data_IF_909309740081
#
_entry.id   IF_909309740081
#
_cell.length_a   1.000
_cell.length_b   1.000
_cell.length_c   1.000
_cell.angle_alpha   90.00
_cell.angle_beta   90.00
_cell.angle_gamma   90.00
#
_symmetry.space_group_name_H-M   'P 1'
#
loop_
_entity.id
_entity.type
_entity.pdbx_description
1 polymer ?
#
# COMPACT_ATOMS: atom_id res chain seq x y z
N UNK A 1 -41.20 10.11 -28.88
CA UNK A 1 -40.13 9.33 -28.53
C UNK A 1 -38.98 10.23 -27.74
N UNK A 2 -39.12 9.75 -26.49
CA UNK A 2 -38.12 10.30 -25.33
C UNK A 2 -37.07 10.22 -25.67
N UNK A 3 -35.56 11.22 -25.64
CA UNK A 3 -34.40 10.76 -26.12
C UNK A 3 -34.51 10.45 -24.51
N UNK A 4 -33.97 9.32 -24.04
CA UNK A 4 -33.26 8.56 -22.82
C UNK A 4 -31.67 9.30 -23.07
N UNK A 5 -31.15 10.49 -22.47
CA UNK A 5 -30.06 11.23 -21.60
C UNK A 5 -29.55 10.28 -21.79
N UNK A 6 -28.41 9.33 -22.08
CA UNK A 6 -27.73 8.38 -21.61
C UNK A 6 -26.81 8.99 -20.37
N UNK A 7 -27.08 9.75 -19.07
CA UNK A 7 -25.98 10.27 -18.41
C UNK A 7 -24.56 9.55 -18.62
N UNK A 8 -23.41 10.71 -19.01
CA UNK A 8 -22.25 10.04 -19.27
C UNK A 8 -21.63 9.62 -17.82
N UNK A 9 -21.28 8.45 -18.05
CA UNK A 9 -20.96 8.09 -16.90
C UNK A 9 -19.81 8.67 -16.51
N UNK A 10 -19.39 8.99 -15.07
CA UNK A 10 -18.09 9.92 -14.74
C UNK A 10 -17.15 9.06 -15.46
N UNK A 11 -16.23 10.09 -16.34
CA UNK A 11 -14.93 9.84 -16.63
C UNK A 11 -13.74 9.73 -15.55
N UNK A 12 -13.53 8.30 -14.67
CA UNK A 12 -12.66 8.31 -14.10
C UNK A 12 -11.79 9.66 -13.86
N UNK A 13 -11.67 9.86 -12.82
CA UNK A 13 -10.07 10.79 -12.49
C UNK A 13 -8.73 10.31 -12.51
N UNK A 14 -8.64 8.50 -13.04
CA UNK A 14 -7.85 8.64 -13.83
C UNK A 14 -7.60 8.34 -14.66
N UNK A 15 -8.61 8.86 -15.70
CA UNK A 15 -8.60 8.84 -17.19
C UNK A 15 -8.48 10.23 -17.60
N UNK A 16 -8.62 11.12 -16.07
CA UNK A 16 -7.76 12.81 -16.22
C UNK A 16 -6.85 12.77 -16.12
N UNK A 17 -5.58 12.00 -15.67
CA UNK A 17 -4.20 12.35 -16.03
C UNK A 17 -3.95 12.32 -17.40
N UNK A 18 -3.60 12.90 -17.81
CA UNK A 18 -2.57 13.27 -19.37
C UNK A 18 -1.19 12.40 -19.58
N UNK A 19 -0.86 12.13 -18.38
CA UNK A 19 0.52 11.08 -18.34
C UNK A 19 0.40 9.62 -17.72
N UNK A 20 0.72 9.13 -18.62
CA UNK A 20 0.34 7.37 -18.24
C UNK A 20 1.88 6.96 -18.38
N UNK A 21 2.16 6.09 -16.79
CA UNK A 21 3.47 5.47 -16.76
C UNK A 21 4.51 5.02 -18.06
N UNK A 22 3.52 4.46 -19.13
CA UNK A 22 3.86 4.12 -20.91
C UNK A 22 4.53 5.33 -21.24
N UNK A 23 4.19 6.53 -20.68
CA UNK A 23 4.66 7.95 -21.91
C UNK A 23 5.77 8.21 -21.08
N UNK A 24 5.92 8.18 -19.71
CA UNK A 24 7.22 8.53 -19.10
C UNK A 24 8.81 7.91 -19.73
N UNK A 25 9.06 9.00 -20.62
CA UNK A 25 10.49 8.97 -21.06
C UNK A 25 11.84 8.79 -19.84
N UNK A 26 12.82 7.76 -19.90
CA UNK A 26 13.84 7.62 -19.07
C UNK A 26 15.16 8.91 -20.09
N UNK A 27 15.51 9.63 -19.36
CA UNK A 27 16.58 10.06 -19.42
C UNK A 27 18.06 9.98 -19.54
N UNK A 28 18.06 8.46 -19.30
CA UNK A 28 18.90 7.69 -19.25
C UNK A 28 18.47 6.23 -19.08
N UNK A 29 18.80 4.86 -19.97
CA UNK A 29 18.32 3.63 -19.39
C UNK A 29 19.96 2.79 -18.95
N UNK A 30 20.02 2.15 -17.68
CA UNK A 30 21.13 1.20 -17.06
C UNK A 30 21.00 -0.12 -18.35
N UNK A 31 19.95 -0.39 -18.71
CA UNK A 31 20.27 -1.61 -19.43
C UNK A 31 20.71 -1.52 -20.52
N UNK A 32 21.39 -0.19 -21.08
CA UNK A 32 21.72 -0.21 -22.33
C UNK A 32 23.35 -0.49 -21.67
N UNK A 33 23.61 -0.32 -20.92
CA UNK A 33 25.10 -0.58 -20.43
C UNK A 33 25.01 -1.93 -20.19
N UNK A 34 24.20 -1.97 -19.19
CA UNK A 34 24.35 -3.74 -18.81
C UNK A 34 23.07 -4.41 -18.45
N UNK A 35 22.71 -5.13 -19.29
CA UNK A 35 21.35 -5.92 -19.32
C UNK A 35 20.78 -6.65 -17.90
N UNK A 36 21.88 -6.87 -16.99
CA UNK A 36 21.61 -7.09 -15.69
C UNK A 36 20.57 -5.61 -14.71
N UNK A 37 21.16 -4.62 -15.29
CA UNK A 37 20.37 -3.77 -14.81
C UNK A 37 18.97 -3.44 -15.58
N UNK A 38 18.85 -3.55 -16.83
CA UNK A 38 17.44 -3.25 -17.52
C UNK A 38 16.06 -3.47 -15.82
N UNK A 39 16.19 -4.25 -15.07
CA UNK A 39 15.24 -3.76 -14.34
C UNK A 39 15.09 -2.83 -13.83
N UNK A 40 15.92 -2.20 -13.05
CA UNK A 40 15.72 -1.47 -12.66
C UNK A 40 15.41 0.03 -13.19
N UNK A 41 15.57 0.03 -14.78
CA UNK A 41 14.61 1.39 -15.80
C UNK A 41 13.27 1.44 -15.26
N UNK A 42 12.33 0.23 -15.13
CA UNK A 42 11.09 0.00 -14.91
C UNK A 42 10.61 0.76 -13.61
N UNK A 43 11.80 0.43 -12.50
CA UNK A 43 11.32 1.16 -11.51
C UNK A 43 12.04 2.56 -11.53
N UNK A 44 13.08 3.18 -11.95
CA UNK A 44 12.67 4.32 -12.21
C UNK A 44 11.86 5.30 -13.22
N UNK A 45 11.81 4.64 -13.89
CA UNK A 45 10.40 5.37 -14.76
C UNK A 45 9.08 5.37 -13.41
N UNK A 46 8.61 4.29 -12.96
CA UNK A 46 7.78 4.18 -12.08
C UNK A 46 7.95 5.55 -11.16
N UNK A 47 9.42 5.64 -10.65
CA UNK A 47 9.50 7.42 -9.71
C UNK A 47 9.47 8.14 -10.11
N UNK A 48 9.88 8.49 -11.92
CA UNK A 48 9.71 9.98 -12.13
C UNK A 48 8.39 10.13 -12.75
N UNK A 49 7.28 8.73 -12.96
CA UNK A 49 6.19 9.03 -12.95
C UNK A 49 5.06 9.42 -11.97
N UNK A 50 5.58 8.84 -10.48
CA UNK A 50 5.36 9.17 -9.18
C UNK A 50 5.73 10.48 -8.67
N UNK A 51 6.86 10.77 -8.71
CA UNK A 51 6.80 12.46 -8.78
C UNK A 51 6.21 13.36 -9.86
N UNK A 52 5.99 13.29 -10.94
CA UNK A 52 5.29 14.16 -11.94
C UNK A 52 3.63 13.95 -10.81
N UNK A 53 3.32 13.16 -10.35
CA UNK A 53 1.73 12.45 -10.45
C UNK A 53 1.56 13.53 -8.63
N UNK A 54 2.91 13.30 -7.89
CA UNK A 54 2.63 13.87 -6.99
C UNK A 54 2.91 15.71 -6.78
N UNK A 55 3.35 16.28 -8.11
CA UNK A 55 4.02 17.39 -8.22
C UNK A 55 2.38 17.94 -8.62
N UNK A 56 2.15 17.06 -9.62
CA UNK A 56 0.67 17.90 -10.15
C UNK A 56 -0.92 17.22 -8.83
N UNK A 57 -1.37 16.28 -8.34
CA UNK A 57 -2.08 16.22 -7.77
C UNK A 57 -2.01 16.76 -6.21
N UNK A 58 -0.74 16.64 -5.04
CA UNK A 58 -0.95 17.04 -4.16
C UNK A 58 -0.70 18.38 -3.94
N UNK A 59 -1.91 18.52 -2.82
CA UNK A 59 -1.64 19.99 -3.03
C UNK A 59 -1.72 20.12 -1.22
N UNK A 60 -2.61 21.45 -0.43
CA UNK A 60 -3.14 22.04 0.72
C UNK A 60 -3.03 20.95 1.51
N UNK A 61 -3.74 19.95 0.94
CA UNK A 61 -4.28 19.43 2.37
C UNK A 61 -3.29 17.78 2.64
N UNK A 62 -2.47 17.39 1.47
CA UNK A 62 -1.17 16.31 1.76
C UNK A 62 -0.27 17.56 2.56
N UNK A 63 0.55 18.68 2.20
CA UNK A 63 1.00 19.25 2.92
C UNK A 63 0.85 19.55 4.55
N UNK A 64 -0.53 19.80 4.57
CA UNK A 64 -0.85 19.80 5.78
C UNK A 64 -0.89 18.64 6.66
N UNK A 65 -1.47 17.57 6.09
CA UNK A 65 -1.09 15.91 6.63
C UNK A 65 0.10 15.81 7.07
N UNK A 66 1.42 16.02 6.13
CA UNK A 66 3.06 15.91 6.48
C UNK A 66 3.23 16.82 7.69
N UNK A 67 2.88 18.05 7.34
CA UNK A 67 2.87 19.46 8.29
C UNK A 67 2.61 18.68 9.92
N UNK A 68 1.49 18.45 10.02
CA UNK A 68 1.06 18.11 11.21
C UNK A 68 1.75 16.44 11.89
N UNK A 69 2.10 15.71 11.31
CA UNK A 69 2.61 14.19 11.28
C UNK A 69 4.17 14.63 11.76
N UNK A 70 4.46 15.52 10.95
CA UNK A 70 5.98 16.63 11.24
C UNK A 70 6.21 16.64 12.68
N UNK A 71 5.36 17.84 12.81
CA UNK A 71 4.89 18.60 13.94
C UNK A 71 4.44 17.50 15.26
N UNK A 72 4.04 16.59 15.49
CA UNK A 72 3.66 15.41 16.20
C UNK A 72 5.04 14.50 16.33
N UNK A 73 5.74 14.63 15.76
CA UNK A 73 7.11 13.79 15.98
C UNK A 73 7.88 15.18 16.69
N UNK A 74 8.26 15.77 16.23
CA UNK A 74 8.99 17.30 16.37
C UNK A 74 8.53 17.34 18.13
N UNK A 75 7.02 17.72 18.20
CA UNK A 75 7.04 17.78 19.89
C UNK A 75 7.01 16.85 20.41
N UNK A 76 7.04 15.44 20.25
CA UNK A 76 7.73 14.05 20.98
C UNK A 76 8.94 13.79 20.97
N UNK A 77 9.71 14.78 20.41
CA UNK A 77 11.49 14.85 20.26
C UNK A 77 11.83 16.07 21.65
N UNK A 78 10.87 16.57 21.93
CA UNK A 78 10.87 16.91 23.29
C UNK A 78 10.65 16.38 24.44
N UNK A 79 9.82 15.34 24.11
CA UNK A 79 10.12 14.78 25.46
C UNK A 79 10.70 13.40 25.62
N UNK A 80 11.05 13.25 24.54
CA UNK A 80 12.14 12.34 24.15
C UNK A 80 13.87 12.54 24.62
N UNK A 81 14.05 13.70 25.10
CA UNK A 81 15.05 14.30 25.14
C UNK A 81 15.86 15.65 24.78
N UNK A 82 15.02 16.47 24.10
CA UNK A 82 15.54 18.14 24.13
C UNK A 82 14.61 19.10 25.54
N UNK A 83 13.71 18.76 25.82
CA UNK A 83 13.29 18.84 26.76
C UNK A 83 13.85 18.56 28.30
N UNK A 84 14.33 17.38 28.39
CA UNK A 84 15.47 17.18 29.09
C UNK A 84 16.68 18.27 29.49
N UNK A 85 17.37 18.23 28.19
CA UNK A 85 18.53 19.13 28.22
C UNK A 85 17.75 20.71 28.21
N UNK A 86 17.02 20.83 28.00
CA UNK A 86 16.18 22.23 27.88
C UNK A 86 15.73 22.75 29.23
N UNK A 87 14.83 21.89 29.99
CA UNK A 87 14.39 21.92 31.50
C UNK A 87 15.32 21.19 32.39
N UNK A 88 16.41 20.57 32.33
CA UNK A 88 17.06 20.59 32.99
C UNK A 88 16.33 19.25 34.25
N UNK A 89 15.39 18.88 34.10
CA UNK A 89 14.78 17.43 33.84
C UNK A 89 14.69 16.19 34.10
N UNK A 90 14.68 15.41 34.62
CA UNK A 90 14.78 13.79 34.50
C UNK A 90 13.22 13.20 34.05
N UNK A 91 12.83 14.12 32.78
CA UNK A 91 11.35 13.35 32.93
C UNK A 91 11.06 12.20 31.63
N UNK A 92 11.93 11.90 31.40
CA UNK A 92 12.03 10.67 30.40
C UNK A 92 11.88 9.79 31.26
N UNK A 93 11.92 9.40 32.83
CA UNK A 93 11.78 8.56 33.70
C UNK A 93 10.39 8.71 33.92
N UNK A 94 9.66 8.11 32.79
CA UNK A 94 8.06 8.19 32.76
C UNK A 94 7.43 6.57 34.07
N UNK A 95 8.41 7.01 34.86
CA UNK A 95 7.87 5.63 35.99
C UNK A 95 7.20 4.58 36.02
N UNK A 96 7.44 4.24 34.94
CA UNK A 96 7.62 2.51 34.88
C UNK A 96 8.61 1.76 36.20
N UNK A 97 9.44 2.47 36.74
CA UNK A 97 10.79 1.94 38.10
C UNK A 97 11.27 3.03 38.79
N UNK A 98 11.01 2.88 40.11
CA UNK A 98 11.03 3.60 40.77
C UNK A 98 10.53 4.83 41.96
N UNK A 99 11.00 5.03 43.17
CA UNK A 99 10.03 5.50 43.91
C UNK A 99 9.55 7.03 43.46
N UNK A 100 10.39 7.93 42.17
CA UNK A 100 10.12 9.13 41.94
C UNK A 100 9.18 8.79 40.54
N UNK A 101 8.43 7.67 40.45
CA UNK A 101 7.84 7.25 39.32
C UNK A 101 6.44 8.25 38.77
N UNK A 102 6.17 8.17 37.45
CA UNK A 102 4.99 8.57 37.51
C UNK A 102 4.56 10.02 36.65
N UNK A 103 3.24 10.23 36.10
CA UNK A 103 3.30 11.68 35.35
C UNK A 103 2.91 13.10 36.49
N UNK A 104 3.05 12.21 38.16
CA UNK A 104 3.38 13.75 38.91
C UNK A 104 4.28 14.05 38.82
N UNK A 105 5.90 13.40 38.59
CA UNK A 105 7.20 14.01 38.33
C UNK A 105 7.74 14.67 37.15
N UNK A 106 6.66 14.32 35.62
CA UNK A 106 6.81 15.32 34.92
C UNK A 106 6.79 16.54 35.15
N UNK A 107 7.89 17.24 34.30
CA UNK A 107 7.69 19.20 34.52
C UNK A 107 6.47 18.90 33.56
N UNK A 108 5.41 20.30 33.67
CA UNK A 108 3.87 20.84 33.30
C UNK A 108 4.79 21.59 32.11
N UNK A 109 5.60 21.63 31.74
CA UNK A 109 5.73 22.08 30.24
C UNK A 109 6.31 20.97 29.28
N UNK A 110 6.49 19.61 29.51
CA UNK A 110 7.13 18.46 29.00
C UNK A 110 5.52 17.77 28.94
N UNK A 111 5.09 17.87 29.97
CA UNK A 111 3.64 17.48 29.61
C UNK A 111 2.74 17.91 29.10
N UNK A 112 2.50 19.26 28.75
CA UNK A 112 1.90 19.99 27.92
C UNK A 112 2.52 19.40 26.51
N UNK A 113 3.58 19.22 25.85
CA UNK A 113 4.14 19.34 24.92
C UNK A 113 4.13 17.53 24.50
N UNK A 114 4.01 16.92 25.16
CA UNK A 114 3.63 15.23 25.19
C UNK A 114 1.78 15.45 24.63
N UNK A 115 1.09 16.06 25.76
CA UNK A 115 -0.25 15.94 25.20
C UNK A 115 -0.54 17.34 23.93
N UNK A 116 0.39 18.08 23.48
CA UNK A 116 0.40 18.48 21.87
C UNK A 116 0.64 17.71 21.23
N UNK A 117 2.03 16.71 21.00
CA UNK A 117 1.94 15.29 20.48
C UNK A 117 1.27 14.64 20.25
N UNK A 118 0.33 14.14 21.14
CA UNK A 118 -0.97 13.33 21.26
C UNK A 118 -2.14 13.91 20.59
N UNK A 119 -2.47 14.82 20.67
CA UNK A 119 -3.63 15.35 19.83
C UNK A 119 -2.95 15.92 18.36
N UNK A 120 -1.87 16.51 17.97
CA UNK A 120 -1.46 16.22 16.64
C UNK A 120 -1.27 14.86 15.94
N UNK A 121 -0.70 13.58 16.96
CA UNK A 121 -1.15 12.15 16.31
C UNK A 121 -2.71 11.79 15.90
N UNK A 122 -3.62 12.73 16.52
CA UNK A 122 -4.53 11.57 16.50
C UNK A 122 -5.23 12.92 15.43
N UNK A 123 -4.95 14.14 15.32
CA UNK A 123 -5.68 15.03 14.22
C UNK A 123 -4.63 14.45 13.06
N UNK A 124 -3.49 13.49 12.58
CA UNK A 124 -2.89 12.93 11.68
C UNK A 124 -3.13 11.88 11.36
N UNK A 125 -3.86 11.34 12.10
CA UNK A 125 -4.77 10.08 11.94
C UNK A 125 -5.85 10.31 11.42
N UNK A 126 -6.38 11.41 11.78
CA UNK A 126 -7.74 11.65 11.41
C UNK A 126 -7.96 12.15 10.31
N UNK A 127 -6.97 13.08 9.69
CA UNK A 127 -6.89 13.42 8.48
C UNK A 127 -6.28 12.14 7.25
N UNK A 128 -5.61 11.68 7.74
CA UNK A 128 -5.38 10.12 6.66
C UNK A 128 -6.70 9.50 6.37
N UNK A 129 -7.78 8.96 7.75
CA UNK A 129 -8.72 8.40 7.55
C UNK A 129 -9.53 9.30 6.51
N UNK A 130 -9.61 10.63 6.38
CA UNK A 130 -10.40 11.50 5.52
C UNK A 130 -9.81 10.91 4.34
N UNK A 131 -8.74 11.24 4.23
CA UNK A 131 -8.28 11.26 2.58
C UNK A 131 -7.94 10.30 2.44
N UNK A 132 -7.95 9.15 2.62
CA UNK A 132 -7.38 7.68 1.65
C UNK A 132 -8.36 6.76 2.27
N UNK A 133 -10.10 7.21 2.17
CA UNK A 133 -11.31 6.15 2.75
C UNK A 133 -10.57 4.84 2.00
N UNK A 134 -10.15 4.27 0.43
CA UNK A 134 -9.92 3.36 0.29
C UNK A 134 -8.61 2.40 1.01
N UNK A 135 -8.44 3.11 1.38
CA UNK A 135 -6.82 2.42 2.38
C UNK A 135 -6.90 2.29 3.84
N UNK A 136 -8.41 2.65 4.17
CA UNK A 136 -8.89 3.14 5.77
C UNK A 136 -8.20 1.47 6.45
N UNK A 137 -8.45 0.17 6.21
CA UNK A 137 -8.22 -0.72 6.47
C UNK A 137 -7.42 -1.10 7.03
N UNK A 138 -6.31 -1.01 5.77
CA UNK A 138 -4.80 -0.70 5.76
C UNK A 138 -4.06 0.49 6.10
N UNK A 139 -4.43 1.26 7.04
CA UNK A 139 -3.74 2.09 7.83
C UNK A 139 -4.32 1.87 9.19
N UNK A 140 -5.11 0.95 9.83
CA UNK A 140 -5.17 0.65 10.88
C UNK A 140 -4.19 -0.29 10.96
N UNK A 141 -4.09 -1.41 9.78
CA UNK A 141 -3.02 -2.44 10.23
C UNK A 141 -1.19 -1.88 10.30
N UNK A 142 -1.17 -0.92 9.52
CA UNK A 142 0.07 -0.19 9.32
C UNK A 142 0.28 0.69 10.52
N UNK A 143 -0.72 1.31 11.51
CA UNK A 143 -0.31 1.39 12.83
C UNK A 143 -0.07 0.44 13.56
N UNK A 144 -0.94 -0.60 13.29
CA UNK A 144 -0.98 -1.69 14.72
C UNK A 144 0.64 -2.57 14.25
N UNK A 145 1.34 -2.42 13.06
CA UNK A 145 2.48 -3.23 12.79
C UNK A 145 3.82 -1.90 13.27
N UNK A 146 3.26 -0.56 13.50
CA UNK A 146 3.88 0.68 13.81
C UNK A 146 4.67 0.72 14.78
N UNK A 147 3.16 0.61 16.30
CA UNK A 147 3.46 0.32 17.54
C UNK A 147 4.18 -0.91 17.92
N UNK A 148 4.02 -1.91 17.19
CA UNK A 148 4.17 -3.19 17.33
C UNK A 148 6.15 -3.30 17.31
N UNK A 149 6.53 -2.23 16.11
CA UNK A 149 7.87 -2.13 16.25
C UNK A 149 8.66 -0.88 16.87
N UNK A 150 7.76 -0.20 17.56
CA UNK A 150 8.13 1.23 18.31
C UNK A 150 8.21 0.03 20.26
N UNK A 151 7.26 -0.75 20.03
CA UNK A 151 7.33 -1.77 21.32
C UNK A 151 8.62 -2.49 21.67
N UNK A 152 8.72 -3.41 20.49
CA UNK A 152 9.90 -4.29 20.27
C UNK A 152 11.16 -3.81 20.58
N UNK A 153 11.17 -2.19 20.47
CA UNK A 153 12.72 -1.60 20.27
C UNK A 153 12.72 -1.21 21.68
N UNK A 154 11.43 -0.64 22.57
CA UNK A 154 11.38 0.14 23.69
C UNK A 154 11.64 -1.61 24.50
N UNK A 155 10.91 -2.41 24.39
CA UNK A 155 11.56 -4.40 24.98
C UNK A 155 12.98 -4.51 25.76
N UNK A 156 13.78 -4.52 23.90
CA UNK A 156 14.92 -5.07 23.48
C UNK A 156 15.82 -4.08 24.11
N UNK A 157 15.86 -2.82 24.17
CA UNK A 157 16.42 -1.57 24.84
C UNK A 157 16.48 -1.64 26.48
N UNK A 158 15.23 -1.74 26.66
CA UNK A 158 15.00 -1.64 28.62
C UNK A 158 16.06 -3.54 29.01
N UNK A 159 16.06 -4.42 28.08
CA UNK A 159 16.81 -5.68 28.72
C UNK A 159 18.49 -5.49 28.56
N UNK A 160 18.74 -4.42 27.12
CA UNK A 160 20.20 -4.11 26.77
C UNK A 160 20.59 -2.75 26.61
N UNK A 161 20.92 -1.56 27.76
CA UNK A 161 20.75 -0.39 26.92
C UNK A 161 21.52 0.15 26.07
N UNK A 162 22.29 -0.28 25.15
CA UNK A 162 23.27 -0.19 24.10
C UNK A 162 22.64 -0.75 22.76
N UNK A 163 21.12 -1.94 23.01
CA UNK A 163 20.80 -2.21 21.84
C UNK A 163 21.06 -1.67 20.49
N UNK A 164 21.20 -2.27 19.55
CA UNK A 164 21.60 -3.91 19.59
C UNK A 164 22.92 -3.93 19.46
N UNK A 165 24.04 -3.29 19.96
CA UNK A 165 25.41 -3.43 20.40
C UNK A 165 25.72 -3.94 21.47
N UNK A 166 26.32 -4.97 21.90
CA UNK A 166 26.74 -5.16 23.57
C UNK A 166 25.85 -6.38 23.57
N UNK A 167 24.13 -6.26 23.13
CA UNK A 167 23.32 -7.03 23.67
C UNK A 167 23.93 -8.96 23.48
N UNK A 168 22.87 -9.23 24.09
CA UNK A 168 22.73 -11.36 23.81
C UNK A 168 21.76 -11.15 23.03
N UNK A 169 21.65 -12.69 23.00
CA UNK A 169 20.72 -13.60 22.12
C UNK A 169 19.13 -13.12 22.82
N UNK A 170 19.33 -13.10 24.00
CA UNK A 170 17.67 -13.03 24.59
C UNK A 170 17.06 -11.26 24.16
N UNK A 171 17.59 -10.61 24.46
CA UNK A 171 17.64 -8.91 24.25
C UNK A 171 16.94 -8.64 23.03
N UNK A 172 16.95 -9.35 22.05
CA UNK A 172 16.23 -9.27 20.51
C UNK A 172 15.15 -10.28 20.34
N UNK A 173 14.55 -10.28 21.69
CA UNK A 173 13.13 -10.84 21.31
C UNK A 173 12.24 -10.29 21.11
N UNK A 174 12.46 -9.03 21.65
CA UNK A 174 11.07 -7.64 21.50
C UNK A 174 11.10 -6.96 20.17
N UNK A 175 12.28 -6.96 20.02
CA UNK A 175 12.92 -6.75 18.21
C UNK A 175 12.46 -7.53 17.09
N UNK A 176 12.73 -9.06 17.52
CA UNK A 176 12.58 -10.03 16.15
C UNK A 176 10.82 -9.99 16.48
N UNK A 177 10.09 -10.12 17.62
CA UNK A 177 8.72 -9.91 17.29
C UNK A 177 7.99 -8.86 17.22
N UNK A 178 8.44 -7.41 17.61
CA UNK A 178 7.65 -5.69 16.59
C UNK A 178 7.66 -5.98 14.82
N UNK A 179 9.08 -6.72 14.80
CA UNK A 179 9.49 -7.09 13.30
C UNK A 179 8.55 -7.96 12.93
N UNK A 180 8.52 -8.92 13.30
CA UNK A 180 7.50 -10.09 12.83
C UNK A 180 6.36 -9.61 12.46
N UNK A 181 5.86 -9.09 13.25
CA UNK A 181 4.46 -8.52 13.58
C UNK A 181 4.39 -7.14 11.80
N UNK A 182 5.43 -6.59 12.11
CA UNK A 182 5.34 -5.44 11.01
C UNK A 182 5.68 -6.03 9.61
N UNK A 183 6.34 -7.29 9.10
CA UNK A 183 6.69 -7.48 8.22
C UNK A 183 5.10 -8.92 7.65
N UNK A 184 4.52 -9.22 8.56
CA UNK A 184 3.11 -9.70 8.10
C UNK A 184 2.20 -8.50 8.41
N UNK A 185 1.98 -7.18 8.70
CA UNK A 185 0.89 -6.87 8.47
C UNK A 185 1.00 -5.88 7.41
N UNK A 186 2.38 -5.79 7.15
CA UNK A 186 2.81 -4.66 5.76
C UNK A 186 3.04 -5.14 4.77
N UNK A 187 3.42 -6.55 5.01
CA UNK A 187 3.88 -7.46 3.32
C UNK A 187 2.76 -8.39 3.35
N UNK A 188 2.17 -9.07 4.44
CA UNK A 188 1.64 -10.18 3.95
C UNK A 188 0.11 -9.62 3.70
N UNK A 189 -0.24 -8.91 4.07
CA UNK A 189 -1.74 -8.43 5.04
C UNK A 189 -1.84 -7.03 3.73
N UNK A 190 -1.24 -5.80 3.80
CA UNK A 190 -1.41 -4.82 3.16
C UNK A 190 -0.68 -4.76 1.60
N UNK A 191 0.19 -5.41 1.43
CA UNK A 191 0.96 -5.44 0.30
C UNK A 191 0.14 -6.19 -1.32
N UNK A 192 -0.42 -7.02 -0.12
CA UNK A 192 -1.17 -8.37 -0.77
C UNK A 192 -2.44 -7.80 -1.34
N UNK A 193 -3.27 -7.26 -0.41
CA UNK A 193 -4.25 -6.38 -0.05
C UNK A 193 -4.27 -5.66 -1.67
N UNK A 194 -3.68 -4.71 -1.99
CA UNK A 194 -3.38 -3.78 -3.09
C UNK A 194 -3.10 -4.50 -4.25
N UNK A 195 -2.04 -5.47 -4.46
CA UNK A 195 -1.71 -6.61 -4.91
C UNK A 195 -2.94 -6.80 -5.58
N UNK A 196 -3.91 -7.96 -4.72
CA UNK A 196 -4.68 -8.53 -5.25
C UNK A 196 -5.52 -7.50 -5.91
N UNK A 197 -6.00 -6.76 -5.77
CA UNK A 197 -7.05 -5.50 -5.89
C UNK A 197 -6.76 -4.90 -7.26
N UNK A 198 -5.45 -4.39 -7.37
CA UNK A 198 -5.36 -3.91 -8.86
C UNK A 198 -5.15 -4.94 -9.83
N UNK A 199 -5.11 -6.49 -9.40
CA UNK A 199 -4.99 -7.64 -10.35
C UNK A 199 -6.19 -7.89 -11.08
N UNK A 200 -7.43 -7.67 -9.86
CA UNK A 200 -9.13 -7.72 -10.14
C UNK A 200 -9.02 -6.35 -11.21
N UNK A 201 -8.65 -5.07 -10.90
CA UNK A 201 -9.17 -3.95 -11.55
C UNK A 201 -8.81 -3.67 -12.84
N UNK A 202 -7.74 -4.40 -13.30
CA UNK A 202 -7.35 -4.69 -14.21
C UNK A 202 -7.49 -6.10 -15.44
N UNK A 203 -7.87 -7.20 -14.93
CA UNK A 203 -8.63 -7.97 -15.03
C UNK A 203 -10.11 -7.40 -15.59
N UNK A 204 -10.48 -6.91 -14.73
CA UNK A 204 -12.03 -6.28 -14.92
C UNK A 204 -12.53 -5.33 -16.25
N UNK A 205 -11.13 -4.20 -15.98
CA UNK A 205 -11.69 -2.77 -16.42
C UNK A 205 -10.75 -2.75 -17.74
N UNK A 206 -9.93 -3.24 -17.81
CA UNK A 206 -8.57 -3.27 -19.05
C UNK A 206 -9.01 -4.86 -19.91
N UNK A 207 -9.80 -5.46 -19.99
CA UNK A 207 -10.12 -6.39 -21.21
C UNK A 207 -10.10 -6.03 -22.58
N UNK A 208 -9.46 -6.14 -23.32
CA UNK A 208 -8.84 -5.80 -24.84
C UNK A 208 -8.71 -7.26 -25.83
N UNK A 209 -9.38 -7.34 -26.95
CA UNK A 209 -8.77 -8.10 -27.73
C UNK A 209 -7.68 -8.32 -28.00
N UNK A 210 -6.70 -7.16 -27.76
CA UNK A 210 -5.13 -7.13 -28.24
C UNK A 210 -4.69 -7.23 -27.08
N UNK A 211 -3.78 -8.56 -26.95
CA UNK A 211 -3.08 -8.49 -25.94
C UNK A 211 -1.97 -7.33 -25.69
N UNK A 212 -1.55 -6.63 -26.93
CA UNK A 212 -0.89 -5.87 -26.34
C UNK A 212 -1.17 -4.42 -25.51
N UNK A 213 -2.32 -4.48 -25.61
CA UNK A 213 -3.11 -3.19 -24.91
C UNK A 213 -3.34 -4.12 -23.83
N UNK A 214 -3.80 -4.93 -23.24
CA UNK A 214 -3.95 -5.54 -22.09
C UNK A 214 -2.30 -5.64 -21.57
N UNK A 215 -1.64 -5.64 -22.46
CA UNK A 215 0.40 -5.76 -21.59
C UNK A 215 0.63 -4.07 -21.01
N UNK A 216 -0.18 -3.53 -21.85
CA UNK A 216 0.14 -1.81 -21.47
C UNK A 216 -0.81 -1.44 -20.58
N UNK A 217 -1.83 -2.10 -20.25
CA UNK A 217 -2.77 -1.52 -18.91
C UNK A 217 -1.79 -2.20 -17.77
N UNK A 218 -1.83 -3.44 -17.83
CA UNK A 218 -0.88 -4.51 -16.74
C UNK A 218 0.19 -3.51 -16.35
N UNK A 219 1.11 -2.73 -17.41
CA UNK A 219 2.24 -2.05 -17.28
C UNK A 219 1.86 -0.63 -16.93
N UNK A 220 0.81 0.26 -16.71
CA UNK A 220 0.44 1.27 -16.79
C UNK A 220 -0.06 1.29 -15.31
N UNK A 221 -0.17 0.15 -14.56
CA UNK A 221 -0.66 -0.09 -12.95
C UNK A 221 0.22 -0.50 -12.57
N UNK A 222 1.61 -0.66 -12.74
CA UNK A 222 3.18 -1.48 -11.94
C UNK A 222 2.58 -0.98 -10.43
N UNK A 223 3.74 -1.59 -9.59
CA UNK A 223 3.29 -1.33 -8.44
C UNK A 223 5.03 -1.81 -8.38
N UNK A 224 6.03 -1.64 -8.67
CA UNK A 224 6.95 -2.15 -8.14
C UNK A 224 7.82 -0.77 -7.30
N UNK A 225 7.44 0.14 -7.64
CA UNK A 225 8.54 1.74 -7.29
C UNK A 225 7.41 1.53 -5.53
N UNK A 226 6.27 1.32 -5.66
CA UNK A 226 5.55 1.71 -4.85
C UNK A 226 5.44 0.63 -3.45
N UNK A 227 6.03 -0.93 -3.76
CA UNK A 227 6.19 -1.71 -3.48
C UNK A 227 7.78 -1.38 -2.15
N UNK A 228 8.70 -1.02 -3.22
CA UNK A 228 9.96 -0.82 -2.61
C UNK A 228 9.82 1.00 -2.07
N UNK A 229 9.04 1.52 -2.28
CA UNK A 229 8.49 2.27 -0.93
C UNK A 229 8.21 2.22 0.65
N UNK A 230 7.20 0.80 0.21
CA UNK A 230 6.97 0.10 1.31
C UNK A 230 7.45 0.01 1.97
N UNK A 231 8.91 -0.58 1.52
CA UNK A 231 9.67 -1.83 1.89
C UNK A 231 10.87 -0.23 2.56
N UNK A 232 10.77 0.40 2.06
CA UNK A 232 12.14 1.58 2.69
C UNK A 232 11.55 2.11 3.55
N UNK A 233 9.83 2.24 4.10
CA UNK A 233 9.53 3.00 4.99
C UNK A 233 9.43 1.98 5.90
N UNK A 234 9.57 0.78 6.07
CA UNK A 234 9.76 -0.19 6.94
C UNK A 234 10.98 -0.39 7.15
N UNK A 235 12.38 0.40 6.90
CA UNK A 235 13.48 0.20 7.30
C UNK A 235 13.51 1.47 8.15
N UNK A 236 13.32 2.76 7.29
CA UNK A 236 12.95 3.87 8.25
C UNK A 236 12.40 4.08 9.53
N UNK A 237 11.14 3.17 9.69
CA UNK A 237 10.51 3.18 10.54
C UNK A 237 11.38 2.43 11.59
N UNK A 238 11.96 1.40 11.50
CA UNK A 238 12.96 0.59 12.32
C UNK A 238 14.19 1.87 12.70
N UNK A 239 14.53 2.28 12.08
CA UNK A 239 16.12 3.28 11.89
C UNK A 239 14.78 4.38 13.32
N UNK A 240 13.96 4.85 12.96
CA UNK A 240 12.62 5.87 13.75
C UNK A 240 12.94 5.19 15.31
N UNK A 241 12.66 4.17 15.61
CA UNK A 241 11.83 3.47 16.34
C UNK A 241 12.82 2.84 17.54
N UNK A 242 14.30 2.48 16.66
CA UNK A 242 15.79 2.18 17.73
C UNK A 242 15.93 3.44 18.10
N UNK A 243 15.89 4.55 17.02
CA UNK A 243 16.50 5.52 17.71
C UNK A 243 15.69 6.37 19.02
N UNK A 244 14.26 6.35 18.95
CA UNK A 244 13.19 6.78 19.94
C UNK A 244 13.32 6.36 20.99
N UNK A 245 13.99 4.72 20.75
CA UNK A 245 13.73 3.68 22.46
C UNK A 245 14.96 3.79 23.01
N UNK A 246 16.14 4.43 22.62
CA UNK A 246 16.77 4.99 23.43
C UNK A 246 17.03 6.63 24.59
N UNK A 247 15.43 7.11 23.94
CA UNK A 247 15.17 8.05 25.27
C UNK A 247 14.06 7.78 25.88
N UNK A 248 12.83 6.27 25.68
CA UNK A 248 11.70 6.23 25.87
C UNK A 248 12.09 4.66 27.24
N UNK A 249 13.28 4.35 26.77
CA UNK A 249 13.80 3.26 27.86
C UNK A 249 13.98 3.60 29.26
N UNK A 250 13.59 2.42 30.15
CA UNK A 250 13.78 2.34 31.51
C UNK A 250 15.21 2.98 32.13
N UNK A 251 16.03 1.89 30.59
CA UNK A 251 17.68 2.01 30.95
C UNK A 251 18.23 2.93 29.68
N UNK A 252 17.92 4.49 29.91
CA UNK A 252 18.63 4.97 28.88
C UNK A 252 20.25 4.90 28.89
N UNK A 253 21.00 4.84 27.81
CA UNK A 253 22.61 4.88 27.85
C UNK A 253 22.94 6.13 28.77
N UNK A 254 23.93 5.70 29.90
CA UNK A 254 24.48 6.64 31.25
C UNK A 254 25.31 7.35 30.37
N UNK A 255 25.75 7.38 28.86
CA UNK A 255 26.50 8.06 28.53
C UNK A 255 25.43 9.23 27.88
N UNK A 256 25.13 10.58 27.93
CA UNK A 256 24.60 11.68 27.80
C UNK A 256 24.34 12.46 26.22
N UNK A 257 25.06 11.93 25.46
CA UNK A 257 24.37 12.72 23.90
C UNK A 257 23.71 12.05 23.08
N UNK A 258 22.07 11.90 23.78
CA UNK A 258 20.82 12.22 23.18
C UNK A 258 20.72 12.68 22.28
N UNK A 259 20.95 13.79 21.46
CA UNK A 259 20.98 14.57 20.59
C UNK A 259 21.14 13.92 19.13
N UNK A 260 22.26 12.73 19.18
CA UNK A 260 21.95 12.36 17.91
C UNK A 260 21.11 11.21 17.89
N UNK A 261 20.24 10.92 18.84
CA UNK A 261 19.61 9.52 18.89
C UNK A 261 18.26 10.43 18.41
N UNK A 262 18.07 11.73 18.79
CA UNK A 262 16.93 12.69 19.06
C UNK A 262 16.73 12.94 17.26
N UNK A 263 18.13 13.93 16.92
CA UNK A 263 18.13 13.88 15.45
C UNK A 263 17.70 12.75 14.41
N UNK A 264 18.13 11.45 14.74
CA UNK A 264 17.99 10.26 13.91
C UNK A 264 16.17 9.81 13.78
N UNK A 265 15.94 9.78 15.43
CA UNK A 265 14.44 9.89 15.70
C UNK A 265 13.60 10.58 14.38
N UNK A 266 13.91 12.13 14.89
CA UNK A 266 12.89 12.96 13.97
C UNK A 266 13.25 12.85 12.48
N UNK A 267 14.57 12.76 12.04
CA UNK A 267 14.85 12.88 10.47
C UNK A 267 14.23 11.73 9.82
N UNK A 268 14.64 9.98 10.42
CA UNK A 268 13.65 9.23 9.97
C UNK A 268 12.71 9.03 10.15
N UNK A 269 12.04 9.75 11.11
CA UNK A 269 10.38 10.01 11.90
C UNK A 269 9.70 10.36 10.23
N UNK A 270 10.18 12.07 10.33
CA UNK A 270 9.29 12.45 9.02
C UNK A 270 9.80 11.84 8.19
N UNK A 271 10.76 11.31 7.86
CA UNK A 271 10.88 10.59 6.13
C UNK A 271 10.25 9.68 6.16
N UNK A 272 9.75 8.92 7.23
CA UNK A 272 8.84 7.78 7.08
C UNK A 272 7.41 7.87 7.14
N UNK A 273 6.99 9.25 8.03
CA UNK A 273 5.45 9.72 7.70
C UNK A 273 5.53 10.08 6.41
N UNK A 274 6.35 10.74 5.51
CA UNK A 274 6.36 11.18 4.29
C UNK A 274 6.14 10.39 3.42
N UNK A 275 7.02 8.80 3.14
CA UNK A 275 6.35 7.67 2.76
C UNK A 275 5.18 6.81 2.98
N UNK A 276 4.28 6.97 4.42
CA UNK A 276 3.50 6.60 4.55
C UNK A 276 2.16 7.15 4.06
N UNK A 277 2.40 8.20 4.03
CA UNK A 277 1.46 8.86 2.98
C UNK A 277 1.31 8.77 1.56
N UNK A 278 2.84 8.59 1.08
CA UNK A 278 2.67 8.03 -0.17
C UNK A 278 2.10 6.47 -0.37
N UNK A 279 2.24 5.62 0.46
CA UNK A 279 1.95 4.19 0.32
C UNK A 279 0.51 4.15 0.36
N UNK A 280 -0.24 5.39 0.82
CA UNK A 280 -1.27 5.24 1.19
C UNK A 280 -2.21 5.83 0.28
N UNK A 281 -1.39 7.06 -0.58
CA UNK A 281 -1.89 7.61 -1.53
C UNK A 281 -1.69 7.00 -2.71
N UNK A 282 -0.79 6.26 -3.25
CA UNK A 282 -0.59 6.12 -4.98
C UNK A 282 -1.83 4.66 -4.64
N UNK A 283 -2.43 3.84 -3.96
CA UNK A 283 -3.15 2.72 -4.03
C UNK A 283 -4.28 3.54 -4.45
N UNK A 284 -4.77 4.54 -3.45
CA UNK A 284 -5.81 5.37 -3.87
C UNK A 284 -6.48 6.23 -5.16
N UNK A 285 -4.95 6.06 -5.05
CA UNK A 285 -4.83 7.54 -6.38
C UNK A 285 -5.36 6.68 -8.02
N UNK A 286 -4.36 5.45 -8.09
CA UNK A 286 -4.47 4.28 -9.26
C UNK A 286 -6.03 3.70 -9.00
N UNK A 287 -6.98 3.23 -8.04
CA UNK A 287 -8.15 2.28 -8.03
C UNK A 287 -9.00 3.43 -7.79
N UNK A 288 -8.69 4.82 -7.35
CA UNK A 288 -9.40 5.41 -6.70
C UNK A 288 -11.10 5.69 -7.32
N UNK A 289 -11.06 5.45 -8.62
CA UNK A 289 -12.13 5.42 -9.22
C UNK A 289 -12.73 4.59 -9.68
N UNK A 290 -12.49 2.78 -8.68
CA UNK A 290 -13.08 1.89 -8.77
C UNK A 290 -14.26 1.55 -7.91
N UNK A 291 -14.29 2.55 -6.59
CA UNK A 291 -15.11 2.02 -5.72
C UNK A 291 -14.75 1.49 -4.87
N UNK A 292 -13.88 0.53 -5.63
CA UNK A 292 -13.74 -0.97 -4.43
C UNK A 292 -13.09 -0.64 -2.80
N UNK A 293 -13.03 -1.36 -2.08
CA UNK A 293 -12.16 -1.56 -0.89
C UNK A 293 -11.01 -1.82 -1.01
N UNK A 294 -10.15 -1.88 -0.53
CA UNK A 294 -8.67 -2.57 -1.08
C UNK A 294 -7.87 -3.42 0.20
N UNK A 295 -8.85 -4.89 -0.17
CA UNK A 295 -8.91 -5.77 1.31
C UNK A 295 -8.72 -6.73 -0.21
N UNK A 296 -7.79 -7.91 0.76
CA UNK A 296 -7.37 -9.38 0.01
C UNK A 296 -8.82 -10.04 -0.33
N UNK A 297 -8.32 -10.97 -1.65
CA UNK A 297 -10.18 -11.35 -1.93
C UNK A 297 -10.69 -12.22 -0.90
N UNK A 298 -9.50 -13.24 0.20
CA UNK A 298 -9.84 -14.14 1.07
C UNK A 298 -10.86 -12.65 2.32
N UNK A 299 -10.79 -11.70 2.05
CA UNK A 299 -11.21 -10.95 3.40
C UNK A 299 -12.58 -10.31 2.34
N UNK A 300 -12.40 -10.01 1.57
CA UNK A 300 -13.79 -10.08 0.69
C UNK A 300 -14.48 -11.06 0.48
N UNK A 301 -14.27 -12.41 0.34
CA UNK A 301 -15.01 -13.82 0.10
C UNK A 301 -15.88 -14.08 1.90
N UNK A 302 -14.76 -13.74 3.37
CA UNK A 302 -15.39 -13.93 4.57
C UNK A 302 -16.06 -13.11 4.84
N UNK A 303 -16.56 -11.58 4.46
CA UNK A 303 -17.44 -10.69 4.01
C UNK A 303 -18.65 -11.03 3.46
N UNK A 304 -18.89 -11.82 2.71
CA UNK A 304 -19.37 -11.99 1.72
C UNK A 304 -19.96 -11.38 0.50
N UNK A 305 -18.98 -10.64 0.19
CA UNK A 305 -18.69 -9.54 -0.72
C UNK A 305 -18.89 -10.18 -2.45
N UNK A 306 -19.63 -10.10 -2.78
CA UNK A 306 -19.24 -10.93 -4.36
C UNK A 306 -17.79 -10.49 -4.97
N UNK A 307 -16.92 -11.88 -4.87
CA UNK A 307 -15.90 -11.67 -5.67
C UNK A 307 -15.94 -12.62 -6.87
N UNK A 308 -15.79 -11.74 -7.71
CA UNK A 308 -16.27 -12.25 -9.24
C UNK A 308 -15.44 -13.08 -9.56
N UNK A 309 -16.20 -14.74 -9.83
CA UNK A 309 -15.86 -15.68 -10.04
C UNK A 309 -14.54 -15.27 -11.69
N UNK A 310 -13.53 -15.58 -11.46
CA UNK A 310 -12.98 -15.83 -13.30
C UNK A 310 -13.81 -16.28 -14.00
N UNK A 311 -14.53 -15.53 -14.78
CA UNK A 311 -15.42 -15.92 -15.71
C UNK A 311 -14.43 -17.06 -15.96
N UNK A 312 -15.55 -18.10 -16.11
CA UNK A 312 -14.78 -19.53 -16.02
C UNK A 312 -14.20 -19.48 -17.49
N UNK A 313 -13.30 -19.78 -17.71
CA UNK A 313 -12.52 -19.82 -19.55
C UNK A 313 -13.59 -20.56 -20.40
N UNK A 314 -14.68 -21.09 -19.50
CA UNK A 314 -15.52 -22.32 -20.26
C UNK A 314 -16.74 -21.35 -21.82
N UNK A 315 -16.42 -20.24 -21.26
CA UNK A 315 -17.21 -19.42 -22.32
C UNK A 315 -16.48 -17.90 -22.74
N UNK A 316 -16.74 -18.09 -24.38
CA UNK A 316 -15.50 -16.95 -24.91
C UNK A 316 -16.41 -15.60 -24.89
N UNK A 317 -16.20 -14.45 -25.34
CA UNK A 317 -16.48 -13.32 -25.08
C UNK A 317 -16.44 -13.13 -26.90
N UNK A 318 -17.12 -11.89 -27.72
CA UNK A 318 -16.91 -11.36 -28.49
C UNK A 318 -16.02 -10.70 -28.51
N UNK A 319 -15.02 -10.31 -29.06
CA UNK A 319 -13.48 -9.50 -28.88
C UNK A 319 -14.01 -7.88 -29.18
N UNK A 320 -15.18 -7.52 -29.59
CA UNK A 320 -15.19 -6.71 -30.26
C UNK A 320 -16.52 -5.77 -29.48
N UNK A 321 -17.63 -6.92 -28.88
CA UNK A 321 -18.67 -5.70 -28.32
C UNK A 321 -18.64 -6.95 -26.60
N UNK A 322 -17.60 -7.48 -26.48
CA UNK A 322 -17.47 -8.18 -25.58
C UNK A 322 -18.84 -9.07 -24.78
N UNK A 323 -19.62 -9.32 -25.73
CA UNK A 323 -20.96 -9.87 -25.48
C UNK A 323 -20.59 -11.12 -25.53
N UNK A 324 -21.57 -12.23 -24.76
CA UNK A 324 -20.65 -14.08 -24.31
C UNK A 324 -20.91 -14.58 -25.95
N UNK A 325 -20.25 -15.09 -26.08
CA UNK A 325 -20.15 -16.38 -27.27
C UNK A 325 -20.67 -17.33 -26.64
N UNK A 326 -21.69 -17.45 -27.59
CA UNK A 326 -22.19 -19.31 -27.67
C UNK A 326 -21.38 -20.55 -27.38
N UNK A 327 -19.94 -20.45 -28.17
CA UNK A 327 -18.97 -20.81 -27.78
C UNK A 327 -18.84 -21.41 -26.41
N UNK A 328 -18.71 -22.59 -26.04
CA UNK A 328 -18.24 -22.99 -24.16
C UNK A 328 -17.30 -23.97 -24.73
N UNK A 329 -16.32 -23.55 -23.62
CA UNK A 329 -15.12 -24.85 -23.89
C UNK A 329 -14.86 -25.91 -23.29
N UNK A 330 -15.11 -27.30 -23.34
CA UNK A 330 -15.31 -28.62 -22.42
C UNK A 330 -14.39 -28.58 -21.35
N UNK A 331 -14.16 -29.80 -20.78
CA UNK A 331 -13.04 -30.11 -19.71
C UNK A 331 -12.01 -30.61 -20.21
N UNK A 332 -12.08 -31.18 -21.33
CA UNK A 332 -10.87 -31.35 -22.04
C UNK A 332 -10.43 -30.53 -23.37
N UNK A 333 -10.96 -29.50 -23.16
CA UNK A 333 -10.39 -27.72 -23.45
C UNK A 333 -11.00 -27.99 -24.88
N UNK A 334 -11.46 -28.87 -25.97
CA UNK A 334 -12.55 -28.54 -27.03
C UNK A 334 -13.17 -27.52 -26.55
N UNK A 335 -13.72 -26.80 -28.15
CA UNK A 335 -15.13 -25.99 -28.65
C UNK A 335 -15.79 -27.00 -28.35
N UNK A 336 -17.07 -26.39 -28.39
CA UNK A 336 -18.67 -26.92 -28.50
C UNK A 336 -19.16 -25.66 -28.86
N UNK A 337 -19.60 -25.61 -29.61
CA UNK A 337 -21.06 -24.64 -30.45
C UNK A 337 -22.13 -25.43 -30.42
N UNK A 338 -23.44 -24.28 -29.68
CA UNK A 338 -24.76 -25.20 -30.25
C UNK A 338 -25.18 -25.25 -31.32
N UNK A 339 -25.89 -26.36 -32.18
CA UNK A 339 -26.21 -26.25 -33.64
C UNK A 339 -27.40 -25.29 -33.72
N UNK A 340 -27.24 -25.07 -35.07
CA UNK A 340 -28.04 -23.91 -35.37
C UNK A 340 -29.95 -24.63 -35.62
N UNK A 341 -29.52 -26.11 -35.60
CA UNK A 341 -30.85 -26.83 -36.15
C UNK A 341 -31.42 -27.56 -34.96
N UNK A 342 -30.86 -27.79 -33.85
CA UNK A 342 -31.36 -28.27 -33.08
C UNK A 342 -30.35 -28.00 -31.84
N UNK A 343 -31.19 -28.56 -30.63
CA UNK A 343 -30.27 -28.49 -29.33
C UNK A 343 -28.90 -29.19 -28.98
N UNK A 344 -28.02 -29.57 -30.22
CA UNK A 344 -27.23 -30.49 -30.19
C UNK A 344 -25.93 -29.61 -29.98
N UNK A 345 -24.96 -29.82 -29.70
CA UNK A 345 -23.34 -29.21 -29.39
C UNK A 345 -23.11 -30.11 -30.65
N UNK A 346 -21.31 -29.47 -30.87
CA UNK A 346 -20.29 -29.76 -31.71
C UNK A 346 -19.19 -28.79 -31.73
N UNK A 347 -18.29 -29.32 -32.55
CA UNK A 347 -17.08 -28.73 -32.86
C UNK A 347 -16.96 -27.83 -34.09
N UNK A 348 -16.94 -26.48 -33.92
CA UNK A 348 -16.78 -25.55 -34.76
C UNK A 348 -16.24 -26.37 -36.58
N UNK A 349 -17.00 -25.91 -37.52
CA UNK A 349 -17.10 -26.84 -38.57
C UNK A 349 -17.12 -28.43 -38.86
N UNK A 350 -17.54 -29.09 -37.70
CA UNK A 350 -18.04 -30.47 -37.98
C UNK A 350 -19.53 -30.64 -38.02
N UNK A 351 -19.86 -31.60 -38.24
CA UNK A 351 -21.57 -32.35 -38.28
C UNK A 351 -21.56 -32.48 -36.58
N UNK A 352 -23.25 -31.22 -36.86
CA UNK A 352 -23.75 -31.91 -35.27
C UNK A 352 -24.20 -33.52 -34.99
N UNK A 353 -24.04 -33.83 -34.06
CA UNK A 353 -23.92 -35.46 -33.91
C UNK A 353 -25.45 -35.92 -33.69
N UNK A 354 -26.27 -35.03 -33.18
CA UNK A 354 -27.86 -34.88 -33.59
C UNK A 354 -28.34 -34.79 -34.63
N UNK A 355 -28.45 -34.13 -35.70
CA UNK A 355 -29.55 -33.54 -37.01
C UNK A 355 -28.27 -33.30 -37.96
N UNK A 356 -27.20 -33.98 -38.04
CA UNK A 356 -26.10 -34.40 -38.91
C UNK A 356 -25.59 -32.96 -40.09
N UNK A 357 -26.23 -31.74 -39.60
CA UNK A 357 -26.25 -30.12 -39.85
C UNK A 357 -24.70 -29.80 -39.64
N UNK A 358 -23.55 -29.24 -40.27
CA UNK A 358 -22.51 -28.74 -40.45
C UNK A 358 -22.56 -27.46 -39.25
N UNK A 359 -22.03 -27.33 -38.40
CA UNK A 359 -21.87 -26.20 -37.46
C UNK A 359 -20.90 -25.33 -37.62
N UNK A 360 -21.51 -24.07 -38.17
CA UNK A 360 -20.53 -22.64 -38.62
C UNK A 360 -19.17 -23.11 -37.92
N UNK A 361 -18.08 -23.15 -38.90
CA UNK A 361 -16.57 -22.79 -38.11
C UNK A 361 -16.42 -21.52 -37.60
N UNK A 362 -16.90 -20.54 -38.00
CA UNK A 362 -17.01 -18.83 -37.87
C UNK A 362 -18.34 -18.89 -36.57
N UNK A 363 -18.23 -18.03 -35.65
CA UNK A 363 -19.45 -17.56 -35.14
C UNK A 363 -19.38 -16.69 -34.81
N UNK A 364 -20.30 -15.79 -35.50
CA UNK A 364 -20.78 -13.96 -35.87
C UNK A 364 -21.46 -13.90 -34.67
N UNK A 365 -21.10 -12.45 -33.83
CA UNK A 365 -21.59 -11.88 -32.89
C UNK A 365 -23.00 -11.37 -33.05
N UNK A 366 -24.05 -11.74 -32.87
CA UNK A 366 -25.86 -10.97 -32.53
C UNK A 366 -25.81 -9.52 -32.88
N UNK A 367 -24.63 -8.77 -32.62
CA UNK A 367 -24.28 -7.46 -32.70
C UNK A 367 -24.19 -6.80 -34.02
#
# INVERSE_FOLDING_TARGET
VEEVEVDTIDENLADVSQVRLSDVELPFKLGERNSRLAPLDSVIQEYIFHGKMISQQWGVTEAMIIGIGSLSIILGTWDLGIGEIASGGDYNRWGLYGDEAGFLHVNDFSLMLALLSIIAWIGFFALLWTRFPLMRENLVWLTIATLAVQLGFVVSHSSASDFPFGSSSGDFAGFAIGNLVLIFLAVIVVHRAVIETRDIHVEERHTHPDPRVVQKAWSDHSLKAWSLNLATWMIFLNISSWAGAHAVSPRPPIENDMTLYVVIYALFGIISMALLVHVLWYPQFMLGAAGDRIQSVRAREVAGEFVPKKASRSQGSCPICSADSVAVRSQDGSIQVPCSNCEGNGAPGTACTECNTIIPARISCRE
#
